data_IF_912097260616
#
_entry.id   IF_912097260616
#
_cell.length_a   1.000
_cell.length_b   1.000
_cell.length_c   1.000
_cell.angle_alpha   90.00
_cell.angle_beta   90.00
_cell.angle_gamma   90.00
#
_symmetry.space_group_name_H-M   'P 1'
#
loop_
_entity.id
_entity.type
_entity.pdbx_description
1 polymer ?
#
# COMPACT_ATOMS: atom_id res chain seq x y z
N UNK A 1 -10.58 0.98 18.18
CA UNK A 1 -10.04 -0.10 17.25
C UNK A 1 -8.87 -0.29 16.64
N UNK A 2 -7.97 -1.01 16.63
CA UNK A 2 -6.43 -0.61 15.73
C UNK A 2 -6.81 -1.28 14.48
N UNK A 3 -6.68 -0.39 13.76
CA UNK A 3 -6.61 -1.35 11.97
C UNK A 3 -5.62 -1.96 12.02
N UNK A 4 -5.63 -3.46 11.80
CA UNK A 4 -5.04 -4.43 11.20
C UNK A 4 -4.49 -4.76 10.25
N UNK A 5 -3.38 -4.15 9.89
CA UNK A 5 -2.80 -4.55 8.21
C UNK A 5 -2.85 -5.81 8.12
N UNK A 6 -2.98 -5.92 6.66
CA UNK A 6 -2.47 -7.22 5.85
C UNK A 6 -1.25 -8.00 6.32
N UNK A 7 -1.43 -9.57 6.63
CA UNK A 7 -0.04 -10.10 6.66
C UNK A 7 0.25 -10.98 5.30
N UNK A 8 -0.52 -10.54 4.50
CA UNK A 8 -0.26 -11.34 3.22
C UNK A 8 1.18 -10.66 2.43
N UNK A 9 1.71 -12.23 1.67
CA UNK A 9 2.66 -11.75 1.37
C UNK A 9 3.17 -11.83 -0.30
N UNK A 10 1.71 -11.91 -0.80
CA UNK A 10 1.05 -12.13 -2.22
C UNK A 10 0.94 -10.30 -2.53
N UNK A 11 1.58 -9.69 -3.64
CA UNK A 11 0.82 -8.19 -3.96
C UNK A 11 -0.56 -8.41 -4.65
N UNK A 12 -0.70 -9.94 -4.65
CA UNK A 12 -2.15 -9.76 -5.51
C UNK A 12 -3.05 -9.54 -4.38
N UNK A 13 -3.20 -9.79 -3.20
CA UNK A 13 -3.85 -9.68 -2.25
C UNK A 13 -4.56 -8.02 -1.67
N UNK A 14 -3.67 -7.23 -2.20
CA UNK A 14 -3.55 -5.75 -1.86
C UNK A 14 -4.59 -5.42 -2.82
N UNK A 15 -5.16 -4.13 -2.23
CA UNK A 15 -6.63 -3.28 -3.40
C UNK A 15 -6.19 -1.73 -3.51
N UNK A 16 -5.92 -1.27 -4.84
CA UNK A 16 -5.29 0.36 -5.08
C UNK A 16 -6.30 0.94 -5.58
N UNK A 17 -7.44 1.66 -4.75
CA UNK A 17 -8.07 2.53 -4.74
C UNK A 17 -7.55 3.92 -5.49
N UNK A 18 -7.89 4.27 -6.58
CA UNK A 18 -7.36 5.37 -6.85
C UNK A 18 -8.91 6.55 -7.37
N UNK A 19 -8.91 8.08 -6.59
CA UNK A 19 -9.86 8.66 -6.68
C UNK A 19 -9.42 10.22 -7.30
N UNK A 20 -9.64 10.63 -8.29
CA UNK A 20 -9.36 11.98 -8.74
C UNK A 20 -10.35 13.00 -7.59
N UNK A 21 -10.16 13.90 -7.11
CA UNK A 21 -10.52 14.74 -6.18
C UNK A 21 -10.36 16.18 -6.78
N UNK A 22 -9.78 16.53 -8.04
CA UNK A 22 -9.56 17.75 -8.92
C UNK A 22 -9.04 17.85 -10.32
N UNK A 23 -8.65 19.25 -10.76
CA UNK A 23 -7.99 18.90 -12.38
C UNK A 23 -6.96 17.88 -11.96
N UNK A 24 -5.63 18.74 -10.64
CA UNK A 24 -5.06 17.92 -10.61
C UNK A 24 -4.35 17.52 -9.02
N UNK A 25 -5.15 16.83 -8.79
CA UNK A 25 -5.61 16.29 -7.03
C UNK A 25 -5.92 14.97 -7.26
N UNK A 26 -5.34 14.39 -6.91
CA UNK A 26 -5.47 12.61 -7.01
C UNK A 26 -5.19 11.83 -5.52
N UNK A 27 -5.53 11.03 -4.83
CA UNK A 27 -5.46 10.20 -4.14
C UNK A 27 -5.62 8.56 -4.43
N UNK A 28 -4.60 7.71 -3.82
CA UNK A 28 -4.97 6.52 -3.67
C UNK A 28 -5.09 5.80 -2.64
N UNK A 29 -5.55 4.98 -2.45
CA UNK A 29 -5.90 4.27 -1.11
C UNK A 29 -6.29 2.67 -1.02
N UNK A 30 -4.96 2.11 -0.23
CA UNK A 30 -5.00 0.87 0.29
C UNK A 30 -6.00 0.55 1.38
N UNK A 31 -7.04 -0.34 1.65
CA UNK A 31 -7.74 -0.77 2.82
C UNK A 31 -7.25 -1.56 3.94
N UNK A 32 -6.03 -2.74 2.96
CA UNK A 32 -5.56 -3.77 3.55
C UNK A 32 -4.20 -3.19 4.32
N UNK A 33 -3.74 -1.78 3.83
CA UNK A 33 -2.82 -0.84 4.58
C UNK A 33 -3.80 -0.37 5.65
N UNK A 34 -4.39 -0.06 5.43
CA UNK A 34 -5.39 1.11 5.80
C UNK A 34 -4.61 2.45 5.13
N UNK A 35 -4.08 2.87 4.12
CA UNK A 35 -2.83 3.91 3.87
C UNK A 35 -3.50 5.01 2.81
N UNK A 36 -3.63 5.83 2.71
CA UNK A 36 -4.15 7.12 2.19
C UNK A 36 -2.73 7.68 1.49
N UNK A 37 -2.62 7.84 0.20
CA UNK A 37 -1.61 8.50 -0.26
C UNK A 37 -2.08 9.39 -1.34
N UNK A 38 -1.46 11.22 -1.34
CA UNK A 38 -2.57 11.93 -1.85
C UNK A 38 -1.27 12.21 -2.96
N UNK A 39 -1.46 12.84 -4.12
CA UNK A 39 -0.65 13.65 -5.15
C UNK A 39 -1.27 14.41 -5.98
N UNK A 40 -0.71 14.62 -7.13
CA UNK A 40 -1.05 15.83 -8.23
C UNK A 40 -1.14 14.89 -9.74
N UNK A 41 -0.79 13.72 -9.52
CA UNK A 41 -0.76 12.95 -11.22
C UNK A 41 -1.35 11.54 -10.99
N UNK A 42 -2.21 11.23 -11.20
CA UNK A 42 -2.88 9.63 -11.01
C UNK A 42 -2.02 8.64 -11.34
N UNK A 43 -0.78 8.80 -12.03
CA UNK A 43 0.60 8.05 -12.32
C UNK A 43 1.57 7.48 -10.90
N UNK A 44 1.43 9.06 -10.27
CA UNK A 44 2.63 8.97 -9.51
C UNK A 44 1.63 8.40 -7.88
N UNK A 45 0.61 8.66 -7.89
CA UNK A 45 -0.19 8.33 -6.23
C UNK A 45 -0.51 6.61 -6.62
N UNK A 46 -0.41 6.33 -8.20
CA UNK A 46 -0.68 4.59 -8.14
C UNK A 46 0.79 4.03 -7.73
N UNK A 47 2.20 4.49 -8.48
CA UNK A 47 3.38 4.29 -8.30
C UNK A 47 3.92 4.04 -6.68
N UNK A 48 3.16 5.47 -5.89
CA UNK A 48 3.80 5.46 -4.52
C UNK A 48 2.86 4.71 -3.71
N UNK A 49 1.32 4.16 -4.10
CA UNK A 49 0.84 2.80 -3.21
C UNK A 49 1.84 1.66 -3.69
N UNK A 50 1.89 1.32 -4.82
CA UNK A 50 2.33 -0.07 -5.40
C UNK A 50 4.06 -0.22 -4.58
N UNK A 51 4.47 1.21 -4.73
CA UNK A 51 5.64 0.62 -4.31
C UNK A 51 5.79 0.89 -2.18
N UNK A 52 4.68 1.05 -2.06
CA UNK A 52 4.12 1.13 -0.37
C UNK A 52 4.21 -0.39 -0.46
N UNK A 53 3.33 -1.14 -0.98
CA UNK A 53 2.67 -2.55 -0.73
C UNK A 53 4.27 -3.41 -0.79
N UNK A 54 5.49 -3.11 -1.47
CA UNK A 54 6.32 -4.07 -2.17
C UNK A 54 6.85 -3.56 -0.87
N UNK A 55 7.18 -2.64 0.04
CA UNK A 55 7.82 -2.40 1.12
C UNK A 55 7.76 -3.09 1.98
N UNK A 56 5.98 -2.81 2.47
CA UNK A 56 5.11 -3.79 3.28
C UNK A 56 5.63 -5.50 3.19
N UNK A 57 5.63 -5.68 1.92
CA UNK A 57 5.64 -7.43 1.74
C UNK A 57 7.11 -7.76 1.86
N UNK A 58 8.00 -6.95 1.66
CA UNK A 58 9.20 -6.68 1.97
C UNK A 58 9.44 -7.11 3.76
N UNK A 59 9.24 -6.32 4.29
CA UNK A 59 9.19 -6.18 5.66
C UNK A 59 8.56 -6.96 6.40
N UNK A 60 7.62 -7.71 6.06
CA UNK A 60 6.93 -8.89 6.89
C UNK A 60 7.95 -10.28 5.97
N UNK A 61 8.35 -10.39 4.88
CA UNK A 61 9.51 -11.94 4.62
C UNK A 61 11.03 -11.38 5.44
N UNK A 62 10.99 -10.33 5.85
CA UNK A 62 11.96 -10.35 6.89
C UNK A 62 11.92 -10.49 8.12
N UNK A 63 10.71 -10.31 8.76
CA UNK A 63 10.24 -10.24 9.68
C UNK A 63 10.33 -12.08 10.06
N UNK A 64 9.66 -12.62 9.16
CA UNK A 64 9.32 -14.07 9.38
C UNK A 64 10.83 -14.80 9.09
N UNK A 65 11.83 -14.94 8.97
CA UNK A 65 13.01 -15.00 8.48
C UNK A 65 14.31 -14.72 9.48
N UNK A 66 13.62 -13.72 10.37
CA UNK A 66 14.25 -13.47 11.41
C UNK A 66 13.67 -14.58 12.88
N UNK A 67 12.31 -15.32 12.85
CA UNK A 67 11.81 -15.79 13.50
C UNK A 67 12.59 -17.30 13.40
N UNK A 68 12.67 -17.91 12.40
CA UNK A 68 13.50 -19.18 11.88
C UNK A 68 14.93 -19.52 11.95
N UNK A 69 15.92 -17.94 13.21
CA UNK A 69 17.40 -18.34 13.31
C UNK A 69 17.26 -18.60 14.67
#
# INVERSE_FOLDING_TARGET
MEVQKSTSTDFADYEIYVRRRGENDYASYCPQLNLMINGSEHEQVVMLMRKAIENHIAELKKQTQQTES
#
